data_IF_764815915762
#
_entry.id   IF_764815915762
#
_cell.length_a   1.000
_cell.length_b   1.000
_cell.length_c   1.000
_cell.angle_alpha   90.00
_cell.angle_beta   90.00
_cell.angle_gamma   90.00
#
_symmetry.space_group_name_H-M   'P 1'
#
loop_
_entity.id
_entity.type
_entity.pdbx_description
1 polymer ?
#
# COMPACT_ATOMS: atom_id res chain seq x y z
N UNK A 1 22.11 -65.62 -55.34
CA UNK A 1 21.71 -64.59 -55.66
C UNK A 1 21.34 -64.13 -54.59
N UNK A 2 21.71 -62.97 -53.93
CA UNK A 2 20.87 -62.31 -51.78
C UNK A 2 20.47 -61.59 -52.53
N UNK A 3 18.95 -61.19 -52.67
CA UNK A 3 18.72 -59.45 -52.60
C UNK A 3 18.44 -59.18 -51.04
N UNK A 4 19.47 -58.07 -50.61
CA UNK A 4 19.45 -57.46 -49.37
C UNK A 4 18.66 -56.27 -49.55
N UNK A 5 17.09 -56.52 -48.82
CA UNK A 5 16.26 -55.53 -48.53
C UNK A 5 17.06 -54.61 -47.37
N UNK A 6 17.21 -53.24 -48.12
CA UNK A 6 17.44 -51.69 -47.36
C UNK A 6 16.14 -51.61 -46.67
N UNK A 7 15.58 -51.47 -45.42
CA UNK A 7 14.60 -50.65 -44.56
C UNK A 7 15.11 -49.54 -44.24
N UNK A 8 14.56 -48.11 -45.03
CA UNK A 8 14.67 -46.97 -45.04
C UNK A 8 13.57 -46.87 -43.33
N UNK A 9 14.30 -46.30 -42.28
CA UNK A 9 14.00 -46.06 -40.92
C UNK A 9 13.64 -44.43 -41.10
N UNK A 10 12.44 -43.98 -41.73
CA UNK A 10 12.23 -42.40 -41.29
C UNK A 10 11.84 -41.84 -40.53
N UNK A 11 13.17 -40.99 -39.86
CA UNK A 11 12.69 -40.05 -38.63
C UNK A 11 11.63 -39.22 -38.85
N UNK A 12 11.08 -39.61 -37.91
CA UNK A 12 9.77 -38.53 -38.13
C UNK A 12 10.65 -36.91 -36.83
N UNK A 13 10.80 -36.14 -37.49
CA UNK A 13 10.72 -34.80 -36.55
C UNK A 13 9.77 -34.29 -35.86
N UNK A 14 9.72 -34.30 -34.99
CA UNK A 14 8.15 -34.16 -34.48
C UNK A 14 9.12 -32.69 -34.24
N UNK A 15 8.26 -31.57 -34.88
CA UNK A 15 7.83 -30.14 -34.72
C UNK A 15 7.54 -29.81 -33.69
N UNK A 16 7.82 -29.66 -32.05
CA UNK A 16 7.00 -29.12 -31.44
C UNK A 16 6.66 -27.31 -31.34
N UNK A 17 5.68 -27.31 -31.48
CA UNK A 17 5.13 -25.84 -31.61
C UNK A 17 5.16 -25.46 -30.16
N UNK A 18 6.11 -24.30 -30.01
CA UNK A 18 6.37 -23.60 -28.98
C UNK A 18 5.46 -22.47 -29.61
N UNK A 19 4.25 -22.31 -28.60
CA UNK A 19 3.04 -21.50 -28.37
C UNK A 19 3.88 -20.66 -27.56
N UNK A 20 4.16 -19.20 -28.00
CA UNK A 20 4.33 -17.87 -27.81
C UNK A 20 3.56 -17.75 -26.14
N UNK A 21 4.38 -17.40 -25.26
CA UNK A 21 3.72 -17.31 -23.83
C UNK A 21 3.19 -16.04 -24.12
N UNK A 22 2.05 -16.06 -23.97
CA UNK A 22 1.26 -14.39 -24.13
C UNK A 22 1.52 -13.32 -22.92
N UNK A 23 2.39 -12.35 -22.76
CA UNK A 23 2.63 -11.69 -21.36
C UNK A 23 1.63 -11.10 -21.29
N UNK A 24 0.73 -11.08 -20.05
CA UNK A 24 -0.48 -10.46 -19.84
C UNK A 24 0.09 -9.01 -19.36
N UNK A 25 -0.67 -8.22 -19.61
CA UNK A 25 -0.69 -6.79 -18.71
C UNK A 25 -2.19 -7.20 -17.92
N UNK A 26 -1.43 -6.66 -16.46
CA UNK A 26 -2.45 -6.57 -15.54
C UNK A 26 -3.44 -5.52 -15.54
N UNK A 27 -4.47 -5.31 -15.73
CA UNK A 27 -5.31 -4.34 -15.22
C UNK A 27 -5.63 -3.94 -13.80
N UNK A 28 -5.75 -2.98 -13.19
CA UNK A 28 -5.56 -2.62 -11.60
C UNK A 28 -6.08 -1.33 -11.57
N UNK A 29 -7.18 -1.44 -10.58
CA UNK A 29 -7.78 0.19 -10.47
C UNK A 29 -6.17 0.71 -9.35
N UNK A 30 -6.14 2.17 -9.66
CA UNK A 30 -4.94 2.89 -8.47
C UNK A 30 -5.47 3.93 -7.81
N UNK A 31 -4.90 4.22 -7.25
CA UNK A 31 -5.25 6.02 -6.67
C UNK A 31 -4.53 7.20 -7.42
N UNK A 32 -5.10 7.74 -7.85
CA UNK A 32 -4.92 9.32 -8.62
C UNK A 32 -4.29 9.72 -7.46
N UNK A 33 -3.48 10.99 -8.43
CA UNK A 33 -2.54 12.29 -7.19
C UNK A 33 -3.79 13.10 -6.82
N UNK A 34 -4.77 13.47 -7.49
CA UNK A 34 -5.63 14.26 -6.76
C UNK A 34 -6.67 13.84 -6.05
N UNK A 35 -7.00 12.46 -6.28
CA UNK A 35 -8.06 12.10 -4.37
C UNK A 35 -7.27 11.29 -4.17
N UNK A 36 -5.49 11.26 -3.95
CA UNK A 36 -4.47 10.95 -2.72
C UNK A 36 -4.29 12.90 -2.45
N UNK A 37 -3.99 13.70 -2.70
CA UNK A 37 -3.96 14.85 -2.48
C UNK A 37 -5.33 15.56 -1.42
N UNK A 38 -6.66 15.24 -2.25
CA UNK A 38 -7.58 15.34 -1.08
C UNK A 38 -7.99 14.68 -0.24
N UNK A 39 -7.44 13.36 -0.42
CA UNK A 39 -7.21 12.81 1.02
C UNK A 39 -6.14 13.43 2.39
N UNK A 40 -5.08 13.84 1.97
CA UNK A 40 -4.35 14.54 3.18
C UNK A 40 -4.59 15.52 3.07
N UNK A 41 -4.98 16.35 2.59
CA UNK A 41 -5.64 18.10 2.48
C UNK A 41 -6.25 18.15 3.62
N UNK A 42 -7.54 17.08 3.59
CA UNK A 42 -9.17 16.62 4.30
C UNK A 42 -8.11 16.52 5.63
N UNK A 43 -7.29 15.80 5.58
CA UNK A 43 -7.04 15.04 7.27
C UNK A 43 -6.27 16.37 7.69
N UNK A 44 -5.35 17.02 7.02
CA UNK A 44 -4.55 17.65 8.03
C UNK A 44 -5.64 19.22 8.10
N UNK A 45 -6.53 19.24 7.17
CA UNK A 45 -7.27 20.27 7.70
C UNK A 45 -8.08 19.65 8.93
N UNK A 46 -8.98 18.57 9.03
CA UNK A 46 -9.68 18.23 10.36
C UNK A 46 -8.67 18.18 11.63
N UNK A 47 -7.35 18.00 11.04
CA UNK A 47 -6.55 17.73 12.73
C UNK A 47 -6.10 19.67 13.00
N UNK A 48 -6.11 20.35 11.84
CA UNK A 48 -5.98 21.68 12.33
C UNK A 48 -7.41 22.37 12.99
N UNK A 49 -8.98 21.88 12.47
CA UNK A 49 -9.62 22.62 13.10
C UNK A 49 -9.96 22.01 14.45
N UNK A 50 -9.55 20.91 15.10
CA UNK A 50 -8.93 20.65 16.42
C UNK A 50 -7.56 20.59 17.31
N UNK A 51 -7.22 21.90 16.50
CA UNK A 51 -6.01 22.42 17.27
C UNK A 51 -4.61 21.70 17.31
N UNK A 52 -4.67 20.68 16.64
CA UNK A 52 -3.11 19.60 16.02
C UNK A 52 -2.70 19.87 14.97
N UNK A 53 -1.37 19.72 15.13
CA UNK A 53 -0.25 20.03 13.56
C UNK A 53 -0.17 19.32 13.04
N UNK A 54 0.06 18.49 12.10
CA UNK A 54 -0.05 17.23 11.59
C UNK A 54 0.68 17.05 10.50
N UNK A 55 1.67 16.32 9.85
CA UNK A 55 2.06 15.96 8.80
C UNK A 55 0.80 14.94 8.14
N UNK A 56 0.76 14.94 6.93
CA UNK A 56 0.21 13.48 6.05
C UNK A 56 0.49 12.91 5.02
N UNK A 57 1.01 11.37 4.99
CA UNK A 57 1.45 11.25 3.91
C UNK A 57 0.09 10.14 3.23
N UNK A 58 -0.53 9.95 1.70
CA UNK A 58 -0.84 8.73 1.61
C UNK A 58 0.32 7.78 0.46
N UNK A 59 0.29 6.77 0.52
CA UNK A 59 0.83 6.02 -0.27
C UNK A 59 0.16 4.49 -0.88
N UNK A 60 0.78 5.04 -2.07
CA UNK A 60 0.25 3.87 -3.55
C UNK A 60 0.04 2.50 -3.15
N UNK A 61 -0.28 1.71 -4.12
CA UNK A 61 -0.61 -0.22 -3.81
C UNK A 61 1.00 -0.39 -3.93
N UNK A 62 2.17 -0.02 -4.08
CA UNK A 62 3.52 -0.74 -3.79
C UNK A 62 4.46 -0.36 -2.63
N UNK A 63 3.60 0.86 -1.74
CA UNK A 63 3.83 1.54 -0.39
C UNK A 63 5.03 3.31 -1.33
N UNK A 64 5.21 3.11 -2.36
CA UNK A 64 5.35 4.54 -2.89
C UNK A 64 4.57 5.49 -2.45
N UNK A 65 5.23 6.96 -1.93
CA UNK A 65 4.51 8.41 -1.95
C UNK A 65 3.93 8.47 -3.21
N UNK A 66 2.52 8.79 -2.90
CA UNK A 66 1.95 9.43 -3.62
C UNK A 66 1.71 11.06 -3.47
N UNK A 67 1.51 11.14 -2.15
CA UNK A 67 1.21 12.50 -1.96
C UNK A 67 1.61 12.36 -0.42
N UNK A 68 2.73 13.92 0.16
CA UNK A 68 3.41 13.82 1.39
C UNK A 68 2.94 14.97 1.69
N UNK A 69 2.28 15.77 2.80
CA UNK A 69 2.36 17.22 3.18
C UNK A 69 3.04 17.53 4.45
N UNK A 70 3.74 18.11 4.97
CA UNK A 70 3.78 19.22 5.93
C UNK A 70 3.17 20.26 6.59
N UNK A 71 2.53 19.86 7.60
CA UNK A 71 1.36 20.72 7.76
C UNK A 71 2.65 21.81 8.81
N UNK A 72 1.77 22.72 9.11
CA UNK A 72 2.60 24.05 9.70
C UNK A 72 2.68 23.84 10.89
N UNK A 73 3.96 24.45 11.39
CA UNK A 73 3.95 24.11 12.79
C UNK A 73 4.46 22.67 13.41
N UNK A 74 4.44 22.03 12.54
CA UNK A 74 4.44 20.49 13.18
C UNK A 74 5.99 19.82 13.46
N UNK A 75 6.44 18.73 14.30
CA UNK A 75 7.47 18.38 14.80
C UNK A 75 8.23 17.78 13.64
N UNK A 76 9.46 18.01 13.24
CA UNK A 76 11.05 17.38 12.60
C UNK A 76 10.36 15.69 12.26
N UNK A 77 10.17 14.82 13.02
CA UNK A 77 9.33 13.64 12.88
C UNK A 77 8.12 13.45 11.90
N UNK A 78 7.33 14.08 12.19
CA UNK A 78 6.11 14.29 11.84
C UNK A 78 5.85 13.45 10.05
N UNK A 79 6.77 14.22 9.43
CA UNK A 79 6.77 13.54 7.41
C UNK A 79 7.35 12.20 7.89
N UNK A 80 8.41 11.80 8.34
CA UNK A 80 8.98 10.10 8.70
C UNK A 80 8.13 9.31 9.01
N UNK A 81 7.40 10.07 9.96
CA UNK A 81 6.20 9.05 11.16
C UNK A 81 4.65 8.98 10.28
N UNK A 82 4.42 9.94 9.69
CA UNK A 82 3.60 9.73 8.63
C UNK A 82 3.79 8.85 7.64
N UNK A 83 5.20 8.70 6.66
CA UNK A 83 4.92 7.95 6.12
C UNK A 83 5.09 6.26 6.68
N UNK A 84 5.84 5.82 7.51
CA UNK A 84 6.12 4.78 8.26
C UNK A 84 4.31 4.08 8.62
N UNK A 85 3.44 5.00 9.31
CA UNK A 85 2.60 4.65 9.47
C UNK A 85 1.84 4.16 8.38
N UNK A 86 1.67 5.10 7.14
CA UNK A 86 0.67 4.75 6.25
C UNK A 86 1.27 3.44 5.46
N UNK A 87 2.84 3.49 5.27
CA UNK A 87 3.72 2.18 4.96
C UNK A 87 3.30 0.70 5.59
N UNK A 88 3.15 0.72 6.98
CA UNK A 88 2.82 -0.25 7.88
C UNK A 88 1.09 -0.46 7.66
N UNK A 89 0.13 0.20 7.49
CA UNK A 89 -1.24 0.04 7.00
C UNK A 89 -1.56 -0.59 5.60
N UNK A 90 -1.04 0.04 4.75
CA UNK A 90 -0.49 -0.53 3.10
C UNK A 90 0.08 -2.10 3.43
N UNK A 91 1.26 -2.70 3.76
CA UNK A 91 1.63 -3.64 3.63
C UNK A 91 1.27 -4.75 4.58
N UNK A 92 0.69 -4.17 5.49
CA UNK A 92 -0.37 -5.21 6.25
C UNK A 92 -1.71 -5.18 6.16
N UNK A 93 -2.33 -4.59 5.28
CA UNK A 93 -3.86 -4.21 4.91
C UNK A 93 -4.68 -4.49 5.80
N UNK A 94 -4.01 -3.60 6.94
CA UNK A 94 -4.86 -3.30 8.54
C UNK A 94 -4.62 -1.96 9.14
N UNK A 95 -5.33 -1.36 9.84
CA UNK A 95 -4.95 -0.01 10.42
C UNK A 95 -3.53 -0.39 11.11
N UNK A 96 -2.59 1.13 11.16
CA UNK A 96 -1.40 0.99 11.75
C UNK A 96 -1.19 0.57 13.06
N UNK A 97 -2.52 0.79 13.90
CA UNK A 97 -2.40 0.53 15.46
C UNK A 97 -2.35 -0.78 15.51
N UNK A 98 -2.84 -1.19 14.71
CA UNK A 98 -3.22 -2.69 15.04
C UNK A 98 -1.65 -3.86 15.12
N UNK A 99 -0.55 -2.84 14.50
CA UNK A 99 0.70 -4.51 14.47
C UNK A 99 0.87 -3.85 15.77
N UNK A 100 0.57 -3.17 17.00
CA UNK A 100 1.17 -2.92 18.18
C UNK A 100 0.30 -4.52 18.96
N UNK A 101 -0.72 -4.68 19.12
CA UNK A 101 -1.33 -5.72 19.36
C UNK A 101 -1.00 -7.32 18.77
N UNK A 102 -0.53 -6.81 17.13
CA UNK A 102 -0.18 -8.56 16.51
C UNK A 102 1.00 -8.32 17.07
N UNK A 103 2.44 -7.68 17.58
CA UNK A 103 3.21 -7.83 17.82
C UNK A 103 3.52 -7.91 19.49
N UNK A 104 2.66 -7.46 20.35
CA UNK A 104 2.01 -8.16 21.49
C UNK A 104 1.81 -10.00 22.09
N UNK A 105 0.92 -10.08 20.95
CA UNK A 105 1.14 -11.74 20.58
C UNK A 105 1.47 -12.30 20.27
N UNK A 106 2.31 -11.62 19.52
CA UNK A 106 4.06 -12.81 18.65
C UNK A 106 5.23 -11.57 18.61
N UNK A 107 5.96 -11.92 19.84
CA UNK A 107 7.03 -10.89 19.88
C UNK A 107 8.14 -11.05 18.79
N UNK A 108 8.25 -12.30 18.54
CA UNK A 108 9.40 -13.06 17.31
C UNK A 108 8.45 -12.85 16.02
N UNK A 109 7.75 -11.83 15.67
CA UNK A 109 7.80 -11.31 14.28
C UNK A 109 8.23 -10.78 13.72
N UNK A 110 9.23 -10.94 12.55
CA UNK A 110 10.03 -10.17 11.79
C UNK A 110 9.70 -9.14 11.07
N UNK A 111 8.39 -8.77 11.13
CA UNK A 111 7.62 -7.53 10.87
C UNK A 111 8.92 -5.97 11.28
N UNK A 112 8.65 -6.09 12.83
CA UNK A 112 9.27 -5.21 13.34
C UNK A 112 10.92 -4.49 12.97
N UNK A 113 11.37 -4.91 12.15
CA UNK A 113 13.07 -5.22 11.35
C UNK A 113 12.62 -4.50 9.93
N UNK A 114 11.45 -4.23 9.75
CA UNK A 114 11.25 -3.96 8.24
C UNK A 114 11.26 -2.32 8.06
N UNK A 115 12.38 -2.07 7.32
CA UNK A 115 12.56 -0.58 6.79
C UNK A 115 11.83 0.08 7.11
N UNK A 116 10.73 0.90 7.49
CA UNK A 116 9.54 1.90 6.99
C UNK A 116 8.74 1.50 8.31
N UNK A 117 8.64 -0.01 8.59
CA UNK A 117 7.37 -0.01 9.75
C UNK A 117 7.96 1.02 10.85
N UNK A 118 6.58 0.75 11.39
CA UNK A 118 6.05 1.11 12.67
C UNK A 118 5.07 0.55 13.44
N UNK A 119 4.61 0.54 14.35
CA UNK A 119 3.37 -0.07 15.49
C UNK A 119 2.48 1.32 15.47
N UNK A 120 2.60 2.57 15.44
CA UNK A 120 2.55 4.06 16.06
C UNK A 120 0.76 4.13 14.84
N UNK A 121 -0.41 4.01 15.91
CA UNK A 121 -1.23 4.33 15.44
C UNK A 121 -1.61 5.48 14.55
N UNK A 122 -2.38 6.01 13.50
CA UNK A 122 -2.97 6.73 12.93
C UNK A 122 -2.43 6.91 11.29
N UNK A 123 -2.91 5.13 10.62
CA UNK A 123 -2.87 5.01 9.18
C UNK A 123 -3.69 3.87 9.13
N UNK A 124 -4.72 4.16 8.03
CA UNK A 124 -5.66 3.49 7.68
C UNK A 124 -5.49 2.85 5.87
N UNK A 125 -5.43 1.33 5.93
CA UNK A 125 -5.74 1.41 4.25
C UNK A 125 -6.86 2.19 3.89
N UNK A 126 -6.31 2.02 2.20
CA UNK A 126 -7.54 2.70 0.98
C UNK A 126 -7.97 1.53 0.51
N UNK A 127 -9.45 1.03 0.53
CA UNK A 127 -9.64 -0.17 -0.33
C UNK A 127 -10.91 0.52 -1.24
N UNK A 128 -10.88 -0.44 -2.33
CA UNK A 128 -11.65 -0.64 -3.45
C UNK A 128 -12.60 -1.55 -3.28
N UNK A 129 -13.91 -1.87 -3.01
CA UNK A 129 -14.18 -3.09 -2.16
C UNK A 129 -13.05 -4.08 -1.41
N UNK A 130 -12.67 -5.00 -1.66
CA UNK A 130 -11.81 -5.79 -0.77
C UNK A 130 -10.24 -5.85 -0.97
N UNK A 131 -10.25 -4.98 -2.14
CA UNK A 131 -8.79 -4.26 -2.34
C UNK A 131 -7.98 -3.27 -1.90
N UNK A 132 -6.57 -3.56 -0.96
CA UNK A 132 -6.31 -2.30 -0.57
C UNK A 132 -5.23 -1.59 -1.82
N UNK A 133 -5.54 -0.49 -1.79
CA UNK A 133 -4.88 0.51 -3.36
C UNK A 133 -3.89 1.32 -2.67
N UNK A 134 -3.67 1.36 -1.52
CA UNK A 134 -3.03 2.00 -0.91
C UNK A 134 -3.13 2.36 0.58
N UNK A 135 -2.95 3.69 1.11
CA UNK A 135 -3.03 3.49 2.67
C UNK A 135 -2.94 5.20 2.85
N UNK A 136 -3.14 5.86 3.90
CA UNK A 136 -2.93 7.08 4.42
C UNK A 136 -2.95 6.95 5.79
N UNK A 137 -1.71 7.96 6.03
CA UNK A 137 -1.12 8.03 7.64
C UNK A 137 -0.95 9.46 7.75
N UNK A 138 -1.11 9.98 9.58
CA UNK A 138 -0.92 10.98 9.58
C UNK A 138 -0.17 10.81 11.37
N UNK A 139 0.49 11.97 11.28
CA UNK A 139 0.90 12.17 12.77
C UNK A 139 1.07 13.52 12.93
N UNK A 140 1.21 13.64 14.28
CA UNK A 140 1.45 15.14 14.84
C UNK A 140 0.43 15.14 16.06
N UNK A 141 -0.69 14.90 16.01
CA UNK A 141 -1.80 14.77 16.90
C UNK A 141 -1.48 13.96 18.56
N UNK A 142 -1.65 14.89 19.41
CA UNK A 142 -1.31 14.18 20.89
C UNK A 142 -2.06 13.06 21.14
N UNK A 143 -1.39 11.76 20.30
CA UNK A 143 -2.21 10.38 20.45
C UNK A 143 -2.39 9.78 19.08
N UNK A 144 -2.27 8.66 18.70
CA UNK A 144 -2.26 8.12 17.58
C UNK A 144 -4.22 7.69 16.98
N UNK A 145 -4.83 7.64 18.08
CA UNK A 145 -6.36 7.62 17.74
C UNK A 145 -6.93 9.13 16.64
N UNK A 146 -6.54 10.22 17.58
CA UNK A 146 -6.59 11.19 16.63
C UNK A 146 -6.13 11.65 15.64
N UNK A 147 -4.81 11.18 15.40
CA UNK A 147 -4.16 11.19 13.99
C UNK A 147 -4.92 10.32 12.97
N UNK A 148 -6.05 9.07 13.30
CA UNK A 148 -6.36 8.21 12.48
C UNK A 148 -7.83 8.62 12.27
N UNK A 149 -8.33 9.27 13.14
CA UNK A 149 -9.28 10.12 12.82
C UNK A 149 -9.35 11.44 11.62
N UNK A 150 -8.56 11.74 12.14
CA UNK A 150 -8.38 12.63 10.82
C UNK A 150 -7.80 12.47 9.86
N UNK A 151 -7.41 11.20 9.23
CA UNK A 151 -7.29 9.82 8.15
C UNK A 151 -8.77 9.44 7.88
N UNK A 152 -9.41 9.11 8.71
CA UNK A 152 -10.80 8.86 8.40
C UNK A 152 -11.41 9.83 8.22
N UNK A 153 -11.55 11.06 7.89
CA UNK A 153 -12.25 12.00 7.60
C UNK A 153 -11.72 12.36 6.38
N UNK A 154 -10.66 12.25 6.06
CA UNK A 154 -10.12 12.59 4.60
C UNK A 154 -10.34 11.23 3.24
N UNK A 155 -10.51 9.88 4.04
CA UNK A 155 -11.39 8.99 3.48
C UNK A 155 -12.72 8.82 3.55
N UNK A 156 -13.12 9.51 3.68
CA UNK A 156 -14.80 9.90 4.06
C UNK A 156 -14.88 11.45 3.12
N UNK A 157 -13.90 11.67 2.77
CA UNK A 157 -14.36 12.80 1.71
C UNK A 157 -14.05 12.12 0.49
N UNK A 158 -13.58 10.91 0.00
CA UNK A 158 -13.63 10.75 -0.94
C UNK A 158 -14.19 9.43 -1.31
N UNK A 159 -14.95 8.99 -0.50
CA UNK A 159 -16.02 7.64 -0.36
C UNK A 159 -16.08 7.53 -1.84
N UNK A 160 -17.03 8.58 -2.18
CA UNK A 160 -17.81 7.98 -3.59
C UNK A 160 -16.67 7.41 -5.19
N UNK A 161 -15.22 8.40 -4.90
CA UNK A 161 -14.24 7.80 -5.64
C UNK A 161 -13.67 6.48 -5.53
N UNK A 162 -14.02 6.13 -4.01
CA UNK A 162 -13.19 4.53 -4.03
C UNK A 162 -14.28 3.77 -4.21
N UNK A 163 -14.89 3.52 -5.17
CA UNK A 163 -16.26 2.59 -5.49
C UNK A 163 -15.78 1.46 -6.55
#
# INVERSE_FOLDING_TARGET
MCVVLYRLAGIGLACALVTPASAQLLARKDLSASTALAIAETAIATCTANGYRVSATVVGRNGEVIVQIRGDGTGPHTMENSFKKAYTARTFRIPSGEMEDRLKKNPQMGAQYLTGFTTARGALPIMVGEDVIGAAGVSGAPGGEKDEACVKAGLEKVADQLK
#
